data_IF_478999135491
#
_entry.id   IF_478999135491
#
_cell.length_a   1.000
_cell.length_b   1.000
_cell.length_c   1.000
_cell.angle_alpha   90.00
_cell.angle_beta   90.00
_cell.angle_gamma   90.00
#
_symmetry.space_group_name_H-M   'P 1'
#
loop_
_entity.id
_entity.type
_entity.pdbx_description
1 polymer ?
#
# COMPACT_ATOMS: atom_id res chain seq x y z
N UNK A 1 22.47 13.53 -7.28
CA UNK A 1 21.87 12.03 -7.00
C UNK A 1 20.31 12.27 -7.09
N UNK A 2 20.09 11.26 -7.58
CA UNK A 2 18.82 11.52 -7.97
C UNK A 2 17.84 10.59 -9.00
N UNK A 3 18.39 9.41 -9.46
CA UNK A 3 17.94 8.96 -10.67
C UNK A 3 17.04 7.34 -10.48
N UNK A 4 16.59 6.96 -8.83
CA UNK A 4 16.04 5.98 -8.67
C UNK A 4 14.70 5.81 -8.67
N UNK A 5 13.86 6.77 -8.41
CA UNK A 5 12.36 6.98 -8.78
C UNK A 5 11.77 7.02 -9.79
N UNK A 6 12.28 7.65 -10.93
CA UNK A 6 11.37 7.54 -11.90
C UNK A 6 11.84 6.36 -13.14
N UNK A 7 12.88 5.44 -12.30
CA UNK A 7 13.01 4.21 -13.27
C UNK A 7 11.79 2.69 -12.83
N UNK A 8 10.92 3.06 -11.58
CA UNK A 8 10.15 1.94 -11.60
C UNK A 8 8.60 1.85 -12.89
N UNK A 9 8.75 2.93 -13.39
CA UNK A 9 7.33 3.02 -14.51
C UNK A 9 7.96 3.32 -15.99
N UNK A 10 8.48 1.98 -16.25
CA UNK A 10 8.41 1.48 -18.06
C UNK A 10 8.10 0.50 -18.05
N UNK A 11 7.88 -0.09 -19.36
CA UNK A 11 7.44 -0.86 -19.47
C UNK A 11 8.64 -2.08 -20.35
N UNK A 12 9.44 -1.70 -20.20
CA UNK A 12 11.49 -2.42 -20.35
C UNK A 12 12.21 -2.25 -19.34
N UNK A 13 12.60 -3.13 -18.95
CA UNK A 13 13.73 -2.62 -17.98
C UNK A 13 14.62 -3.83 -17.19
N UNK A 14 15.47 -3.92 -16.83
CA UNK A 14 16.38 -5.10 -16.08
C UNK A 14 15.89 -4.67 -15.02
N UNK A 15 14.98 -5.82 -13.99
CA UNK A 15 14.69 -5.78 -13.08
C UNK A 15 12.83 -5.00 -13.30
N UNK A 16 11.97 -5.56 -14.29
CA UNK A 16 10.73 -5.17 -14.22
C UNK A 16 9.69 -6.55 -14.20
N UNK A 17 9.06 -6.98 -13.23
CA UNK A 17 8.30 -8.25 -13.98
C UNK A 17 7.56 -7.16 -14.98
N UNK A 18 7.46 -8.01 -16.25
CA UNK A 18 6.71 -7.44 -17.17
C UNK A 18 5.17 -8.09 -16.97
N UNK A 19 4.66 -7.18 -17.62
CA UNK A 19 2.70 -7.38 -17.19
C UNK A 19 2.35 -8.14 -18.38
N UNK A 20 2.93 -9.12 -19.24
CA UNK A 20 2.50 -9.97 -20.55
C UNK A 20 1.31 -10.52 -20.58
N UNK A 21 0.46 -9.85 -19.39
CA UNK A 21 -1.45 -10.56 -19.72
C UNK A 21 -1.79 -9.48 -20.45
N UNK A 22 -2.29 -10.45 -21.25
CA UNK A 22 -3.32 -9.72 -22.71
C UNK A 22 -4.20 -10.04 -22.25
N UNK A 23 -4.74 -11.14 -21.85
CA UNK A 23 -6.44 -11.29 -21.66
C UNK A 23 -6.82 -11.92 -20.15
N UNK A 24 -7.81 -12.09 -19.43
CA UNK A 24 -8.37 -12.53 -18.48
C UNK A 24 -9.34 -13.40 -19.07
N UNK A 25 -9.51 -14.55 -19.22
CA UNK A 25 -10.50 -15.29 -19.02
C UNK A 25 -11.08 -15.93 -17.72
N UNK A 26 -12.72 -15.71 -17.37
CA UNK A 26 -13.21 -15.65 -15.84
C UNK A 26 -13.81 -17.19 -16.15
N UNK A 27 -14.08 -18.06 -15.59
CA UNK A 27 -14.60 -19.25 -15.56
C UNK A 27 -15.84 -19.35 -14.60
N UNK A 28 -17.07 -19.48 -14.48
CA UNK A 28 -17.81 -20.07 -13.15
C UNK A 28 -17.22 -20.78 -12.13
N UNK A 29 -17.62 -20.21 -11.16
CA UNK A 29 -16.82 -21.08 -9.86
C UNK A 29 -17.93 -22.38 -9.30
N UNK A 30 -16.94 -23.22 -8.94
CA UNK A 30 -17.09 -24.51 -8.71
C UNK A 30 -18.16 -25.07 -7.89
N UNK A 31 -18.42 -23.78 -6.99
CA UNK A 31 -19.38 -23.38 -6.06
C UNK A 31 -20.26 -22.26 -5.52
N UNK A 32 -20.97 -22.30 -5.29
CA UNK A 32 -22.46 -20.87 -4.71
C UNK A 32 -22.15 -20.68 -3.39
N UNK A 33 -21.21 -21.50 -2.25
CA UNK A 33 -21.04 -21.26 -1.34
C UNK A 33 -20.73 -19.44 -1.41
N UNK A 34 -21.29 -18.68 0.08
CA UNK A 34 -21.03 -17.28 0.23
C UNK A 34 -19.69 -17.83 0.98
N UNK A 35 -19.20 -16.25 0.38
CA UNK A 35 -17.13 -16.11 0.62
C UNK A 35 -17.65 -15.17 1.47
N UNK A 36 -16.82 -15.38 2.63
CA UNK A 36 -16.60 -14.21 3.40
C UNK A 36 -15.46 -13.22 2.88
N UNK A 37 -15.78 -11.93 2.41
CA UNK A 37 -15.27 -10.98 1.70
C UNK A 37 -14.54 -9.78 2.79
N UNK A 38 -13.44 -9.35 3.04
CA UNK A 38 -12.90 -8.10 3.31
C UNK A 38 -12.73 -7.18 2.28
N UNK A 39 -13.69 -6.17 2.25
CA UNK A 39 -13.16 -4.89 1.22
C UNK A 39 -11.57 -4.51 1.47
N UNK A 40 -10.68 -4.36 0.83
CA UNK A 40 -9.42 -3.54 1.04
C UNK A 40 -10.22 -2.31 1.14
N UNK A 41 -9.22 -0.85 1.26
CA UNK A 41 -9.24 0.08 1.35
C UNK A 41 -9.27 0.81 -0.13
N UNK A 42 -10.25 1.93 -0.25
CA UNK A 42 -10.42 2.47 -1.29
C UNK A 42 -9.12 3.13 -1.98
N UNK A 43 -8.29 2.74 -3.04
CA UNK A 43 -6.78 3.81 -3.34
C UNK A 43 -7.12 4.90 -3.23
N UNK A 44 -8.42 5.55 -3.48
CA UNK A 44 -8.16 7.16 -4.07
C UNK A 44 -8.63 7.88 -2.76
N UNK A 45 -9.43 7.49 -1.98
CA UNK A 45 -10.08 7.61 -0.45
C UNK A 45 -8.61 7.66 0.52
N UNK A 46 -7.98 6.40 0.89
CA UNK A 46 -6.46 6.30 1.61
C UNK A 46 -5.66 7.41 1.02
N UNK A 47 -5.24 7.74 -0.33
CA UNK A 47 -4.30 8.65 -0.54
C UNK A 47 -5.00 10.00 -0.04
N UNK A 48 -6.09 10.27 -0.51
CA UNK A 48 -6.65 11.73 -0.33
C UNK A 48 -6.47 11.44 1.97
N UNK A 49 -6.63 11.02 2.35
CA UNK A 49 -6.84 10.56 3.85
C UNK A 49 -5.87 11.00 4.21
N UNK A 50 -4.72 9.98 3.43
CA UNK A 50 -2.96 10.01 4.33
C UNK A 50 -2.83 11.50 4.11
N UNK A 51 -3.20 12.59 2.75
CA UNK A 51 -2.47 14.19 2.41
C UNK A 51 -3.07 14.99 3.46
N UNK A 52 -4.45 14.54 3.87
CA UNK A 52 -5.43 15.70 4.83
C UNK A 52 -4.85 15.25 6.34
N UNK A 53 -4.35 13.80 6.51
CA UNK A 53 -4.31 13.83 8.08
C UNK A 53 -2.80 14.26 8.33
N UNK A 54 -1.64 13.87 7.12
CA UNK A 54 -0.53 14.98 7.11
C UNK A 54 -0.41 16.29 7.31
N UNK A 55 -1.61 16.95 6.84
CA UNK A 55 -1.62 18.50 7.43
C UNK A 55 -2.20 19.12 8.52
N UNK A 56 -2.74 17.78 9.59
CA UNK A 56 -3.31 17.97 10.67
C UNK A 56 -2.14 18.75 11.53
N UNK A 57 -3.37 19.40 12.74
CA UNK A 57 -1.66 19.50 14.10
C UNK A 57 -2.26 18.90 14.84
N UNK A 58 -3.41 18.06 14.75
CA UNK A 58 -3.52 16.97 15.99
C UNK A 58 -3.21 14.92 15.17
N UNK A 59 -3.08 14.09 15.60
CA UNK A 59 -2.68 12.83 15.39
C UNK A 59 -3.98 12.67 14.97
N UNK A 60 -3.72 11.99 13.82
CA UNK A 60 -5.02 10.89 13.02
C UNK A 60 -4.27 9.82 12.65
N UNK A 61 -5.79 8.91 13.07
CA UNK A 61 -5.37 7.40 13.26
C UNK A 61 -6.38 7.28 11.91
N UNK A 62 -5.91 6.41 10.99
CA UNK A 62 -6.65 6.04 9.94
C UNK A 62 -7.08 4.42 9.91
N UNK A 63 -8.08 4.00 9.98
CA UNK A 63 -8.60 2.60 10.44
C UNK A 63 -9.07 1.91 8.77
N UNK A 64 -8.99 0.43 8.52
CA UNK A 64 -9.18 -0.36 7.31
C UNK A 64 -7.82 0.47 6.46
N UNK A 65 -6.21 -0.07 6.93
CA UNK A 65 -5.59 0.22 6.09
C UNK A 65 -5.15 -0.68 5.71
N UNK A 66 -5.22 -1.93 6.03
CA UNK A 66 -4.95 -3.63 5.86
C UNK A 66 -4.54 -3.55 4.11
N UNK A 67 -4.19 -4.53 3.30
CA UNK A 67 -4.16 -5.12 2.15
C UNK A 67 -4.27 -3.83 1.13
N UNK A 68 -3.57 -2.26 1.62
CA UNK A 68 -3.52 -1.21 0.91
C UNK A 68 -2.84 -1.85 -0.26
N UNK A 69 -3.34 -0.72 -1.40
CA UNK A 69 -2.77 -1.09 -2.93
C UNK A 69 -1.62 -0.22 -3.16
N UNK A 70 -0.13 -0.59 -4.06
CA UNK A 70 0.86 0.12 -3.93
C UNK A 70 1.12 1.83 -3.71
N UNK A 71 -0.03 1.79 -5.06
CA UNK A 71 -0.10 3.94 -5.13
C UNK A 71 0.06 4.01 -3.73
N UNK A 72 -0.85 3.62 -2.63
CA UNK A 72 -1.34 4.08 -1.09
C UNK A 72 -0.17 3.74 -0.51
N UNK A 73 0.22 3.26 -0.60
CA UNK A 73 1.82 2.62 -0.25
C UNK A 73 3.11 3.27 -0.03
N UNK A 74 3.08 3.90 -1.39
CA UNK A 74 4.23 4.52 -2.25
C UNK A 74 3.61 6.32 -1.38
N UNK A 75 2.52 6.60 -1.29
CA UNK A 75 2.09 7.70 -0.48
C UNK A 75 2.37 7.80 0.62
N UNK A 76 2.40 6.60 1.75
CA UNK A 76 2.81 6.75 2.72
C UNK A 76 4.33 6.84 2.89
N UNK A 77 5.39 6.25 1.85
CA UNK A 77 6.48 6.34 2.12
C UNK A 77 7.07 7.94 1.42
N UNK A 78 6.00 8.36 0.65
CA UNK A 78 6.47 9.81 -0.04
C UNK A 78 6.34 10.87 1.66
N UNK A 79 5.62 10.64 2.48
CA UNK A 79 4.66 11.44 3.35
C UNK A 79 6.06 11.44 4.48
N UNK A 80 6.99 10.38 4.54
CA UNK A 80 7.78 10.07 5.57
C UNK A 80 8.79 10.38 5.46
N UNK A 81 9.34 10.64 3.92
CA UNK A 81 10.41 11.40 3.05
C UNK A 81 10.24 13.07 3.74
N UNK A 82 8.79 13.20 3.46
CA UNK A 82 9.03 14.62 3.34
C UNK A 82 8.51 14.84 5.03
N UNK A 83 8.74 14.10 6.24
CA UNK A 83 9.14 14.57 7.50
C UNK A 83 7.98 13.83 8.33
N UNK A 84 7.00 13.76 7.65
CA UNK A 84 5.59 13.54 8.06
C UNK A 84 5.64 11.74 9.24
N UNK A 85 6.04 11.89 10.23
CA UNK A 85 6.12 11.05 11.15
C UNK A 85 4.48 9.62 10.82
N UNK A 86 4.67 8.21 10.55
CA UNK A 86 3.56 7.93 10.15
C UNK A 86 4.00 6.16 11.31
N UNK A 87 3.15 5.76 12.30
CA UNK A 87 3.64 4.46 13.19
C UNK A 87 2.43 3.68 12.07
N UNK A 88 2.56 2.96 12.58
CA UNK A 88 2.27 1.41 11.99
C UNK A 88 1.75 0.86 13.29
N UNK A 89 0.59 0.69 13.38
CA UNK A 89 -0.29 -0.52 14.52
C UNK A 89 -1.13 -1.32 14.42
N UNK A 90 -1.16 -2.47 14.83
CA UNK A 90 -2.29 -3.30 14.91
C UNK A 90 -3.22 -3.19 15.72
N UNK A 91 -4.00 -4.00 15.61
CA UNK A 91 -5.63 -4.19 16.03
C UNK A 91 -5.88 -4.05 17.58
N UNK A 92 -4.84 -3.77 18.63
CA UNK A 92 -4.63 -4.06 19.97
C UNK A 92 -4.46 -2.43 20.36
N UNK A 93 -3.96 -1.91 19.52
CA UNK A 93 -3.12 -0.13 19.32
C UNK A 93 -1.72 -0.26 19.22
N UNK A 94 -1.02 -1.55 19.36
CA UNK A 94 0.68 -1.47 19.60
C UNK A 94 1.18 -1.66 18.24
N UNK A 95 2.41 -0.70 18.81
CA UNK A 95 3.36 -0.31 17.69
C UNK A 95 3.84 -1.41 17.01
N UNK A 96 4.07 -1.51 15.50
CA UNK A 96 4.66 -2.70 14.76
C UNK A 96 5.80 -1.92 14.36
N UNK A 97 6.80 -2.94 14.86
CA UNK A 97 8.14 -3.10 14.30
C UNK A 97 8.63 -3.38 13.27
N UNK A 98 8.91 -2.25 12.53
CA UNK A 98 9.37 -2.60 11.31
C UNK A 98 10.80 -2.75 10.68
N UNK A 99 11.65 -3.87 10.45
CA UNK A 99 12.77 -4.29 10.67
C UNK A 99 13.53 -3.52 9.98
N UNK A 100 13.24 -2.84 8.78
CA UNK A 100 14.18 -2.44 7.60
C UNK A 100 13.81 -1.22 7.04
N UNK A 101 14.18 0.67 7.44
CA UNK A 101 13.88 1.76 7.22
C UNK A 101 14.11 1.90 5.39
N UNK A 102 14.86 0.96 4.92
CA UNK A 102 14.82 1.51 3.62
C UNK A 102 14.72 0.58 2.50
N UNK A 103 14.65 -1.17 3.16
CA UNK A 103 14.28 -2.44 2.56
C UNK A 103 12.73 -2.96 2.74
N UNK A 104 11.51 -1.92 3.09
CA UNK A 104 10.29 -1.99 3.23
C UNK A 104 9.91 -3.27 2.26
N UNK A 105 9.92 -4.82 3.05
CA UNK A 105 9.36 -5.93 1.85
C UNK A 105 7.88 -6.01 2.33
N UNK A 106 7.13 -6.97 1.68
CA UNK A 106 6.17 -6.85 2.11
C UNK A 106 5.50 -7.27 3.14
N UNK A 107 4.70 -6.54 3.36
CA UNK A 107 3.97 -6.82 5.16
C UNK A 107 3.98 -8.18 5.52
N UNK A 108 4.20 -9.04 6.42
CA UNK A 108 4.30 -10.31 6.23
C UNK A 108 3.27 -10.80 6.41
N UNK A 109 2.14 -10.20 6.02
CA UNK A 109 0.62 -10.68 6.36
C UNK A 109 -0.15 -10.44 4.96
N UNK A 110 0.77 -10.22 3.85
CA UNK A 110 0.47 -10.13 2.72
C UNK A 110 0.51 -11.41 1.56
#
# INVERSE_FOLDING_TARGET
>A
MGKRWAKRWTSSGKGHRRNDVHALRVTPPSSTEPVQWSLPPSKSHLIRALLLASQSLESVELHNVGCAGEDARAMRRCLQQLGVHIEDVDQEGELLHQVNPVHFEHHPDS
#
